data_IF_494578829057
#
_entry.id   IF_494578829057
#
_cell.length_a   1.000
_cell.length_b   1.000
_cell.length_c   1.000
_cell.angle_alpha   90.00
_cell.angle_beta   90.00
_cell.angle_gamma   90.00
#
_symmetry.space_group_name_H-M   'P 1'
#
loop_
_entity.id
_entity.type
_entity.pdbx_description
1 polymer ?
#
# COMPACT_ATOMS: atom_id res chain seq x y z
N UNK A 1 -27.43 6.48 -12.27
CA UNK A 1 -25.92 6.05 -11.01
C UNK A 1 -25.25 6.44 -11.77
N UNK A 2 -24.00 7.06 -11.52
CA UNK A 2 -22.57 7.50 -11.20
C UNK A 2 -21.67 6.37 -11.39
N UNK A 3 -21.29 5.41 -12.04
CA UNK A 3 -20.36 4.28 -11.31
C UNK A 3 -19.44 5.26 -10.59
N UNK A 4 -19.01 4.51 -9.43
CA UNK A 4 -17.86 5.25 -9.02
C UNK A 4 -16.44 5.56 -9.36
N UNK A 5 -16.04 4.50 -10.33
CA UNK A 5 -15.11 3.89 -10.95
C UNK A 5 -15.42 3.11 -12.35
N UNK A 6 -14.68 3.78 -13.41
CA UNK A 6 -14.81 3.08 -14.77
C UNK A 6 -13.87 2.49 -15.05
N UNK A 7 -13.95 1.08 -14.78
CA UNK A 7 -12.54 0.16 -15.52
C UNK A 7 -11.97 0.43 -17.05
N UNK A 8 -11.37 0.54 -17.61
CA UNK A 8 -10.63 0.51 -18.41
C UNK A 8 -10.77 -0.52 -19.42
N UNK A 9 -11.73 -1.10 -19.97
CA UNK A 9 -11.82 -2.56 -20.30
C UNK A 9 -12.50 -2.25 -21.58
N UNK A 10 -10.91 -2.73 -22.90
CA UNK A 10 -11.29 -3.22 -24.36
C UNK A 10 -11.49 -4.30 -24.64
N UNK A 11 -11.91 -4.41 -25.89
CA UNK A 11 -11.40 -5.59 -26.72
C UNK A 11 -10.29 -6.30 -26.17
N UNK A 12 -9.54 -5.38 -26.42
CA UNK A 12 -7.40 -5.69 -26.28
C UNK A 12 -7.78 -6.87 -24.72
N UNK A 13 -7.57 -6.36 -23.82
CA UNK A 13 -7.77 -6.67 -22.49
C UNK A 13 -8.71 -8.25 -22.23
N UNK A 14 -9.84 -8.13 -23.23
CA UNK A 14 -10.48 -9.26 -23.46
C UNK A 14 -10.37 -10.45 -23.72
N UNK A 15 -9.02 -10.19 -25.31
CA UNK A 15 -8.36 -10.86 -25.56
C UNK A 15 -7.41 -11.59 -24.99
N UNK A 16 -6.79 -10.38 -23.80
CA UNK A 16 -5.52 -11.28 -23.04
C UNK A 16 -5.99 -12.52 -22.07
N UNK A 17 -7.34 -11.95 -21.65
CA UNK A 17 -7.45 -13.09 -20.76
C UNK A 17 -7.38 -14.52 -21.42
N UNK A 18 -7.31 -14.55 -22.65
CA UNK A 18 -6.86 -15.84 -23.56
C UNK A 18 -5.17 -16.12 -24.04
N UNK A 19 -4.55 -15.23 -23.47
CA UNK A 19 -3.12 -15.05 -24.02
C UNK A 19 -2.51 -15.49 -22.70
N UNK A 20 -2.27 -16.51 -21.90
CA UNK A 20 -1.26 -16.79 -21.19
C UNK A 20 -0.11 -16.78 -21.46
N UNK A 21 0.60 -16.16 -20.81
CA UNK A 21 2.05 -16.14 -20.76
C UNK A 21 2.60 -16.79 -19.09
N UNK A 22 3.84 -17.52 -19.08
CA UNK A 22 4.63 -18.12 -18.44
C UNK A 22 4.70 -16.95 -17.27
N UNK A 23 5.67 -16.12 -17.91
CA UNK A 23 6.14 -14.85 -17.43
C UNK A 23 5.06 -13.34 -17.13
N UNK A 24 3.50 -13.67 -17.26
CA UNK A 24 3.14 -12.52 -17.48
C UNK A 24 3.00 -11.75 -16.03
N UNK A 25 3.10 -12.07 -15.08
CA UNK A 25 3.37 -11.47 -13.77
C UNK A 25 4.27 -10.98 -13.52
N UNK A 26 5.46 -11.93 -13.60
CA UNK A 26 6.75 -11.12 -13.74
C UNK A 26 6.99 -9.65 -14.53
N UNK A 27 6.56 -9.47 -15.74
CA UNK A 27 6.36 -8.91 -17.10
C UNK A 27 5.64 -7.57 -16.34
N UNK A 28 4.18 -7.82 -16.15
CA UNK A 28 3.46 -6.84 -15.10
C UNK A 28 3.79 -6.12 -13.50
N UNK A 29 5.06 -6.78 -12.71
CA UNK A 29 5.78 -6.70 -12.30
C UNK A 29 6.53 -5.82 -12.08
N UNK A 30 7.29 -5.30 -13.48
CA UNK A 30 8.10 -5.40 -14.37
C UNK A 30 8.05 -3.78 -14.49
N UNK A 31 6.28 -3.77 -15.46
CA UNK A 31 6.10 -2.45 -16.04
C UNK A 31 5.86 -1.85 -15.00
N UNK A 32 4.66 -2.44 -14.02
CA UNK A 32 4.09 -1.38 -13.03
C UNK A 32 5.48 -0.60 -12.20
N UNK A 33 6.81 -1.70 -11.55
CA UNK A 33 7.87 -0.75 -11.18
C UNK A 33 8.44 0.36 -12.28
N UNK A 34 8.61 0.07 -13.35
CA UNK A 34 8.74 0.98 -14.33
C UNK A 34 7.60 2.61 -14.21
N UNK A 35 6.78 2.31 -14.51
CA UNK A 35 5.67 3.12 -15.16
C UNK A 35 5.78 4.07 -13.56
N UNK A 36 5.93 3.47 -12.01
CA UNK A 36 5.59 4.17 -11.10
C UNK A 36 7.36 4.81 -10.75
N UNK A 37 8.41 4.16 -11.23
CA UNK A 37 9.93 4.70 -11.21
C UNK A 37 9.71 3.96 -9.65
N UNK A 38 10.17 3.18 -8.96
CA UNK A 38 9.60 2.62 -8.19
C UNK A 38 10.61 1.56 -8.56
N UNK A 39 11.27 1.00 -6.65
CA UNK A 39 12.41 -0.37 -6.95
C UNK A 39 12.28 -1.65 -7.59
N UNK A 40 11.04 -1.72 -6.80
CA UNK A 40 10.25 -3.00 -7.19
C UNK A 40 8.59 -2.50 -6.98
N UNK A 41 7.87 -3.85 -7.42
CA UNK A 41 6.46 -3.86 -7.97
C UNK A 41 6.12 -5.75 -7.59
N UNK A 42 5.65 -5.67 -6.75
CA UNK A 42 5.12 -7.36 -6.15
C UNK A 42 3.61 -7.35 -6.22
N UNK A 43 2.88 -8.21 -6.77
CA UNK A 43 1.75 -8.90 -7.46
C UNK A 43 1.00 -9.97 -6.13
N UNK A 44 -0.29 -9.60 -6.14
CA UNK A 44 -0.69 -10.11 -4.63
C UNK A 44 -2.48 -10.49 -4.93
N UNK A 45 -2.81 -11.91 -4.75
CA UNK A 45 -4.03 -11.65 -4.99
C UNK A 45 -5.50 -10.76 -4.56
N UNK A 46 -4.86 -10.20 -3.65
CA UNK A 46 -5.69 -8.72 -2.98
C UNK A 46 -4.73 -7.79 -2.49
N UNK A 47 -4.98 -6.77 -2.65
CA UNK A 47 -4.42 -5.60 -2.02
C UNK A 47 -3.90 -6.07 0.11
N UNK A 48 -5.74 -6.26 0.51
CA UNK A 48 -5.43 -6.56 1.68
C UNK A 48 -4.51 -7.79 2.33
N UNK A 49 -3.97 -8.92 1.02
CA UNK A 49 -2.72 -10.05 1.13
C UNK A 49 -1.51 -8.92 1.08
N UNK A 50 -1.75 -8.24 0.24
CA UNK A 50 -0.48 -7.13 0.43
C UNK A 50 0.16 -6.57 1.74
N UNK A 51 -0.44 -6.09 2.18
CA UNK A 51 -0.83 -5.20 3.23
C UNK A 51 -0.52 -5.78 4.50
N UNK A 52 -0.76 -7.57 4.69
CA UNK A 52 -0.54 -8.37 5.79
C UNK A 52 0.91 -8.49 5.57
N UNK A 53 0.66 -9.20 4.25
CA UNK A 53 2.29 -9.67 4.18
C UNK A 53 3.32 -9.04 4.55
N UNK A 54 3.30 -7.50 4.07
CA UNK A 54 4.18 -6.01 4.13
C UNK A 54 4.16 -6.43 5.74
N UNK A 55 3.10 -6.14 6.84
CA UNK A 55 3.27 -6.21 8.09
C UNK A 55 4.25 -7.21 8.80
N UNK A 56 4.23 -8.63 8.14
CA UNK A 56 4.61 -9.60 8.79
C UNK A 56 6.41 -9.48 8.31
N UNK A 57 6.55 -9.13 6.97
CA UNK A 57 7.81 -8.71 6.87
C UNK A 57 8.22 -7.27 7.71
N UNK A 58 8.09 -6.45 7.91
CA UNK A 58 8.32 -5.93 8.79
C UNK A 58 8.63 -6.29 10.63
N UNK A 59 7.98 -7.43 10.71
CA UNK A 59 7.93 -8.35 12.11
C UNK A 59 7.16 -7.65 12.99
N UNK A 60 6.27 -6.96 12.51
CA UNK A 60 5.35 -6.50 13.58
C UNK A 60 4.53 -7.14 14.12
N UNK A 61 4.44 -7.08 15.90
CA UNK A 61 3.43 -7.54 17.11
C UNK A 61 3.25 -6.99 17.78
N UNK A 62 1.92 -7.11 17.86
CA UNK A 62 1.00 -6.09 18.88
C UNK A 62 1.11 -4.35 18.74
N UNK A 63 1.57 -4.27 17.45
CA UNK A 63 1.75 -2.84 16.96
C UNK A 63 0.42 -1.88 17.28
N UNK A 64 0.62 -0.77 17.49
CA UNK A 64 -0.32 -0.07 16.85
C UNK A 64 -0.33 0.36 15.20
N UNK A 65 -1.33 0.48 14.73
CA UNK A 65 -1.36 0.74 13.19
C UNK A 65 -2.34 2.18 13.02
N UNK A 66 -2.03 3.23 12.63
CA UNK A 66 -2.75 4.15 12.41
C UNK A 66 -3.85 4.50 11.30
N UNK A 67 -4.47 4.78 11.21
CA UNK A 67 -5.04 4.77 9.87
C UNK A 67 -6.55 5.96 9.96
N UNK A 68 -6.63 6.35 8.73
CA UNK A 68 -7.81 7.15 8.89
C UNK A 68 -9.31 6.54 9.34
N UNK A 69 -10.54 7.56 9.73
CA UNK A 69 -11.48 6.82 10.42
C UNK A 69 -12.32 6.16 8.85
N UNK A 70 -11.87 6.88 8.12
CA UNK A 70 -12.71 6.74 6.78
C UNK A 70 -11.79 5.88 5.36
N UNK A 71 -11.82 4.58 5.85
CA UNK A 71 -11.00 4.08 4.81
C UNK A 71 -11.71 2.38 4.41
N UNK A 72 -11.10 1.84 3.99
CA UNK A 72 -11.80 0.31 3.49
C UNK A 72 -11.20 -0.20 4.73
N UNK A 73 -12.50 -0.91 5.04
CA UNK A 73 -12.47 -1.96 6.28
C UNK A 73 -11.49 -3.22 6.04
N UNK A 74 -10.92 -3.46 4.78
CA UNK A 74 -9.89 -4.07 4.83
C UNK A 74 -8.45 -3.82 5.16
N UNK A 75 -8.35 -3.11 5.27
CA UNK A 75 -7.37 -2.48 6.08
C UNK A 75 -7.31 -2.64 7.60
N UNK A 76 -8.19 -2.62 7.84
CA UNK A 76 -8.50 -3.16 9.63
C UNK A 76 -8.27 -4.29 9.66
N UNK A 77 -8.63 -5.22 8.62
CA UNK A 77 -8.32 -6.64 8.59
C UNK A 77 -7.55 -7.00 8.29
N UNK A 78 -7.18 -6.46 7.68
CA UNK A 78 -5.06 -7.20 7.29
C UNK A 78 -4.10 -6.54 8.31
N UNK A 79 -4.93 -5.32 9.59
CA UNK A 79 -4.06 -4.73 10.37
C UNK A 79 -4.24 -6.15 11.60
N UNK A 80 -5.46 -6.27 11.92
CA UNK A 80 -5.79 -7.31 12.72
C UNK A 80 -5.39 -8.99 12.59
N UNK A 81 -5.59 -8.93 11.43
CA UNK A 81 -5.02 -10.23 11.13
C UNK A 81 -3.34 -10.58 10.88
N UNK A 82 -3.37 -9.55 11.18
CA UNK A 82 -1.54 -9.76 10.92
C UNK A 82 -1.02 -9.65 12.86
N UNK A 83 -1.91 -9.39 13.71
CA UNK A 83 -1.35 -9.55 14.89
C UNK A 83 -0.96 -8.05 15.60
N UNK A 84 -1.87 -7.01 14.75
CA UNK A 84 -1.39 -5.72 15.10
C UNK A 84 -3.11 -4.91 15.87
N UNK A 85 -2.83 -3.65 16.14
CA UNK A 85 -4.14 -2.89 16.74
C UNK A 85 -4.58 -1.89 15.74
N UNK A 86 -5.89 -1.82 14.92
CA UNK A 86 -6.00 -0.39 14.24
C UNK A 86 -6.37 0.68 15.15
N UNK A 87 -5.91 1.88 14.88
CA UNK A 87 -5.75 2.95 15.51
C UNK A 87 -6.53 3.58 14.77
N UNK A 88 -7.75 4.27 14.76
CA UNK A 88 -8.92 5.08 13.75
C UNK A 88 -8.18 6.70 14.22
N UNK A 89 -7.79 7.30 13.08
CA UNK A 89 -7.79 8.71 13.34
C UNK A 89 -9.12 9.42 12.80
N UNK A 90 -9.38 10.48 13.21
CA UNK A 90 -10.64 11.56 12.30
C UNK A 90 -9.78 11.97 11.09
N UNK A 91 -10.81 12.39 10.08
CA UNK A 91 -10.61 12.47 8.97
C UNK A 91 -10.86 14.32 8.58
N UNK A 92 -10.20 14.90 7.53
CA UNK A 92 -10.73 16.12 7.06
C UNK A 92 -12.25 16.06 6.55
N UNK A 93 -13.07 17.20 6.43
CA UNK A 93 -14.35 16.85 6.52
C UNK A 93 -14.26 17.58 5.04
N UNK A 94 -13.28 18.27 4.74
CA UNK A 94 -13.05 18.64 3.38
C UNK A 94 -12.78 18.23 1.84
N UNK A 95 -11.48 17.18 2.55
CA UNK A 95 -10.53 16.50 1.75
C UNK A 95 -10.61 14.66 1.78
N UNK A 96 -11.24 14.50 3.10
CA UNK A 96 -11.77 12.85 3.41
C UNK A 96 -10.26 12.26 3.72
N UNK A 97 -9.22 13.54 3.83
CA UNK A 97 -7.98 12.61 4.15
C UNK A 97 -7.87 12.80 5.68
N UNK A 98 -6.62 11.84 6.14
CA UNK A 98 -6.60 11.70 7.46
C UNK A 98 -6.00 13.71 7.82
N UNK A 99 -6.55 13.61 9.32
CA UNK A 99 -6.59 14.98 10.05
C UNK A 99 -4.82 14.18 10.47
N UNK A 100 -3.71 15.27 10.42
CA UNK A 100 -2.55 14.96 10.29
C UNK A 100 -2.12 15.63 11.74
N UNK A 101 -2.89 16.86 12.81
CA UNK A 101 -2.88 16.93 13.53
C UNK A 101 -3.22 15.93 14.90
N UNK A 102 -4.02 15.31 14.76
CA UNK A 102 -4.81 13.94 15.27
C UNK A 102 -4.28 12.92 14.88
N UNK A 103 -3.32 12.70 13.66
CA UNK A 103 -2.75 11.44 13.44
C UNK A 103 -1.11 11.91 14.51
N UNK A 104 -0.45 12.99 14.49
CA UNK A 104 0.57 13.36 15.47
C UNK A 104 0.36 12.79 16.67
N UNK A 105 -1.10 13.52 17.29
CA UNK A 105 -1.12 13.35 18.77
C UNK A 105 -1.29 11.72 18.59
N UNK A 106 -1.99 10.99 18.19
CA UNK A 106 -2.01 9.41 18.14
C UNK A 106 -0.91 8.73 18.16
N UNK A 107 0.41 8.99 17.64
CA UNK A 107 1.63 8.27 17.84
C UNK A 107 2.31 8.02 19.28
N UNK A 108 2.39 7.07 19.67
CA UNK A 108 3.02 6.60 20.92
C UNK A 108 4.45 5.71 20.91
N UNK A 109 5.30 5.42 21.66
CA UNK A 109 5.79 4.31 21.52
C UNK A 109 5.63 2.84 20.89
N UNK A 110 4.17 2.54 20.93
CA UNK A 110 3.70 1.21 20.61
C UNK A 110 3.31 1.58 19.21
N UNK A 111 3.31 3.00 18.64
CA UNK A 111 3.01 2.89 16.70
C UNK A 111 3.94 2.39 16.18
N UNK A 112 3.55 1.15 15.48
CA UNK A 112 4.47 0.48 13.91
C UNK A 112 4.40 0.63 12.70
N UNK A 113 3.33 1.51 12.95
CA UNK A 113 3.11 2.01 11.66
C UNK A 113 1.97 3.03 11.08
N UNK A 114 1.73 3.31 10.11
CA UNK A 114 0.95 4.89 9.67
C UNK A 114 0.40 4.05 7.82
N UNK A 115 -1.16 3.86 7.83
CA UNK A 115 -1.36 4.04 6.83
C UNK A 115 -2.30 5.28 6.15
N UNK A 116 -1.70 5.87 5.05
CA UNK A 116 -2.03 6.87 4.55
C UNK A 116 -3.28 6.38 3.18
N UNK A 117 -4.27 7.02 3.47
CA UNK A 117 -5.13 6.61 2.48
C UNK A 117 -5.38 7.86 1.70
N UNK A 118 -5.06 7.85 0.19
CA UNK A 118 -5.15 8.44 -0.89
C UNK A 118 -6.67 8.44 -1.37
N UNK A 119 -7.80 8.62 -0.62
CA UNK A 119 -9.08 8.57 -0.91
C UNK A 119 -9.85 9.53 -2.48
N UNK A 120 -10.51 8.38 -2.89
CA UNK A 120 -11.29 8.91 -4.51
C UNK A 120 -10.07 9.60 -5.24
N UNK A 121 -8.76 9.24 -4.90
CA UNK A 121 -7.49 10.05 -5.97
C UNK A 121 -7.37 11.73 -5.36
N UNK A 122 -7.64 11.76 -4.46
CA UNK A 122 -7.55 13.09 -3.52
C UNK A 122 -5.76 12.38 -2.52
N UNK A 123 -5.23 13.36 -2.79
CA UNK A 123 -3.50 12.94 -2.09
C UNK A 123 -3.79 13.41 -0.70
N UNK A 124 -3.11 12.75 0.33
CA UNK A 124 -2.81 13.19 1.36
C UNK A 124 -1.73 14.49 1.04
N UNK A 125 -1.73 15.19 2.30
CA UNK A 125 -0.39 16.10 2.45
C UNK A 125 0.72 15.72 3.09
N UNK A 126 1.54 14.32 1.73
CA UNK A 126 2.82 13.85 2.34
C UNK A 126 3.79 14.58 3.15
N UNK A 127 3.92 15.96 2.17
CA UNK A 127 5.15 16.73 2.83
C UNK A 127 5.18 16.94 4.54
N UNK A 128 3.81 17.54 4.66
CA UNK A 128 3.84 17.21 6.06
C UNK A 128 3.29 15.67 7.05
N UNK A 129 2.92 15.27 6.40
CA UNK A 129 3.03 13.75 7.08
C UNK A 129 4.51 13.05 6.99
N UNK A 130 5.37 13.56 6.44
CA UNK A 130 6.71 12.90 6.35
C UNK A 130 7.70 13.76 7.74
N UNK A 131 7.15 14.58 7.47
CA UNK A 131 7.52 15.79 8.67
C UNK A 131 7.06 15.38 10.15
N UNK A 132 6.15 15.06 10.10
CA UNK A 132 5.42 15.00 11.63
C UNK A 132 6.23 13.34 11.96
N UNK A 133 5.97 12.32 11.11
CA UNK A 133 6.57 11.27 11.36
C UNK A 133 8.08 11.12 11.33
N UNK A 134 9.00 12.17 11.38
CA UNK A 134 10.45 12.15 11.20
C UNK A 134 10.29 12.79 12.74
N UNK A 135 9.56 13.51 13.15
CA UNK A 135 9.59 14.23 14.31
C UNK A 135 9.03 13.33 15.71
N UNK A 136 8.40 12.30 15.09
CA UNK A 136 7.60 11.34 15.97
C UNK A 136 9.14 10.70 16.03
N UNK A 137 9.65 9.16 15.19
CA UNK A 137 10.74 9.04 14.88
C UNK A 137 12.23 9.38 16.06
N UNK A 138 12.45 10.84 15.43
CA UNK A 138 13.04 11.13 16.58
C UNK A 138 12.81 10.91 17.99
N UNK A 139 11.66 11.25 18.71
CA UNK A 139 11.42 11.46 19.75
C UNK A 139 11.24 10.20 20.55
N UNK A 140 10.85 8.96 19.85
CA UNK A 140 10.48 8.07 20.42
C UNK A 140 11.70 6.82 20.10
N UNK A 141 12.35 7.34 19.15
CA UNK A 141 14.05 6.39 19.04
C UNK A 141 13.32 5.27 18.08
N UNK A 142 12.63 5.12 17.13
CA UNK A 142 12.41 4.14 16.47
C UNK A 142 11.60 4.10 15.28
N UNK A 143 12.13 3.31 14.10
CA UNK A 143 11.44 4.00 12.23
C UNK A 143 9.75 3.64 12.65
N UNK A 144 9.15 4.44 11.85
CA UNK A 144 7.62 4.38 11.75
C UNK A 144 7.09 4.18 10.17
N UNK A 145 6.98 2.91 9.75
CA UNK A 145 7.24 2.83 8.44
C UNK A 145 5.34 3.54 7.91
N UNK A 146 5.42 4.04 6.90
CA UNK A 146 4.54 5.29 6.06
C UNK A 146 4.09 4.38 5.46
N UNK A 147 2.99 4.02 4.93
CA UNK A 147 2.56 2.87 4.01
C UNK A 147 0.79 4.25 3.03
N UNK A 148 1.52 4.19 1.40
CA UNK A 148 0.54 4.74 0.67
C UNK A 148 -0.63 4.08 0.22
N UNK A 149 -1.64 3.81 0.92
CA UNK A 149 -3.05 2.76 0.26
C UNK A 149 -3.52 4.05 -0.95
N UNK A 150 -2.96 3.03 -2.25
CA UNK A 150 -2.81 3.99 -3.23
C UNK A 150 -4.19 3.22 -4.14
N UNK A 151 -4.84 2.68 -3.42
CA UNK A 151 -6.43 1.68 -3.81
C UNK A 151 -7.61 2.60 -4.69
N UNK A 152 -7.63 3.87 -4.57
CA UNK A 152 -8.17 4.96 -5.29
C UNK A 152 -7.47 5.85 -5.62
N UNK A 153 -6.39 5.92 -6.06
CA UNK A 153 -5.27 6.78 -5.94
C UNK A 153 -4.09 6.61 -7.49
N UNK A 154 -4.71 5.77 -8.32
CA UNK A 154 -3.63 5.43 -9.53
C UNK A 154 -3.08 6.62 -10.14
N UNK A 155 -1.64 6.63 -9.80
CA UNK A 155 -0.95 8.01 -10.35
C UNK A 155 -1.14 9.27 -9.89
N UNK A 156 -2.21 9.61 -8.26
CA UNK A 156 -2.10 10.95 -7.61
C UNK A 156 -0.97 11.51 -7.09
N UNK A 157 -0.81 12.91 -7.56
CA UNK A 157 0.86 13.63 -7.27
C UNK A 157 -0.08 14.30 -5.91
N UNK A 158 1.03 15.04 -5.01
CA UNK A 158 1.15 15.95 -4.51
C UNK A 158 2.38 16.55 -4.78
N UNK A 159 1.77 18.19 -5.15
CA UNK A 159 2.73 19.30 -5.64
C UNK A 159 3.68 18.93 -6.66
N UNK A 160 2.93 18.03 -7.77
CA UNK A 160 4.11 17.35 -8.86
C UNK A 160 4.58 15.93 -8.85
N UNK A 161 4.72 15.50 -7.31
CA UNK A 161 5.54 14.24 -6.81
C UNK A 161 4.32 13.33 -6.92
N UNK A 162 4.30 12.43 -7.29
CA UNK A 162 3.48 10.65 -7.58
C UNK A 162 4.21 10.73 -5.76
N UNK A 163 2.69 10.19 -5.12
CA UNK A 163 3.09 10.43 -3.39
C UNK A 163 3.30 8.19 -3.21
N UNK A 164 3.17 7.88 -4.32
CA UNK A 164 3.67 6.19 -4.23
C UNK A 164 4.74 6.19 -4.44
N UNK A 165 5.66 6.83 -4.13
CA UNK A 165 6.79 7.43 -4.64
C UNK A 165 7.96 7.52 -3.13
N UNK A 166 6.80 7.97 -2.31
CA UNK A 166 6.84 8.09 -0.74
C UNK A 166 6.71 7.31 0.04
N UNK A 167 7.20 7.31 1.34
CA UNK A 167 7.05 6.68 2.50
C UNK A 167 7.69 5.51 2.36
N UNK A 168 7.51 4.40 3.01
CA UNK A 168 8.33 2.76 3.08
C UNK A 168 7.74 1.95 1.69
N UNK A 169 6.08 2.18 1.84
CA UNK A 169 5.86 1.22 0.78
C UNK A 169 4.27 1.79 0.07
N UNK A 170 3.80 1.70 -1.07
CA UNK A 170 2.81 1.93 -1.85
C UNK A 170 1.74 0.79 -2.08
N UNK A 171 0.20 0.79 -1.71
CA UNK A 171 -0.65 -0.24 -1.78
C UNK A 171 -1.68 0.03 -3.01
N UNK A 172 -1.81 -0.55 -3.64
CA UNK A 172 -2.74 -0.84 -5.07
C UNK A 172 -3.53 -1.62 -4.80
N UNK A 173 -4.64 -1.48 -5.14
CA UNK A 173 -5.88 -2.60 -4.98
C UNK A 173 -6.06 -2.37 -6.91
N UNK A 174 -6.33 -3.67 -7.11
CA UNK A 174 -6.33 -4.00 -8.54
C UNK A 174 -8.07 -5.12 -9.06
N UNK A 175 -8.96 -4.71 -8.04
CA UNK A 175 -10.10 -5.60 -7.99
C UNK A 175 -11.39 -4.39 -8.89
N UNK A 176 -12.17 -6.13 -9.56
CA UNK A 176 -12.99 -4.91 -10.94
C UNK A 176 -13.43 -3.80 -10.29
N UNK A 177 -13.71 -3.42 -9.69
CA UNK A 177 -14.30 -1.69 -9.34
C UNK A 177 -12.44 -1.00 -9.18
N UNK A 178 -11.93 -1.12 -9.39
CA UNK A 178 -11.01 -0.28 -9.47
C UNK A 178 -10.48 0.79 -10.87
N UNK A 179 -9.81 1.60 -11.13
CA UNK A 179 -9.40 2.54 -12.03
C UNK A 179 -8.74 1.35 -12.98
N UNK A 180 -7.78 0.61 -12.49
CA UNK A 180 -6.99 -0.01 -13.13
C UNK A 180 -7.07 -1.69 -12.65
N UNK A 181 -7.94 -2.15 -13.41
CA UNK A 181 -8.16 -3.92 -12.91
C UNK A 181 -7.47 -4.92 -13.50
N UNK A 182 -7.69 -6.11 -12.81
CA UNK A 182 -6.79 -7.45 -12.93
C UNK A 182 -8.07 -8.69 -12.39
N UNK A 183 -9.06 -7.58 -12.77
CA UNK A 183 -10.59 -8.31 -12.04
C UNK A 183 -10.55 -8.46 -10.35
N UNK A 184 -9.49 -9.62 -10.05
CA UNK A 184 -9.04 -9.73 -8.72
C UNK A 184 -7.13 -9.21 -8.37
N UNK A 185 -6.78 -8.48 -7.85
CA UNK A 185 -5.29 -8.01 -7.69
C UNK A 185 -5.20 -7.24 -6.41
N UNK A 186 -3.61 -7.24 -6.18
CA UNK A 186 -3.18 -5.94 -5.70
C UNK A 186 -1.96 -6.05 -6.06
N UNK A 187 -1.34 -4.86 -5.39
CA UNK A 187 0.26 -4.36 -6.26
C UNK A 187 1.05 -3.75 -4.85
N UNK A 188 1.95 -4.39 -4.35
CA UNK A 188 2.68 -3.50 -3.36
C UNK A 188 3.68 -3.21 -4.23
N UNK A 189 3.85 -1.85 -3.85
CA UNK A 189 5.41 -1.34 -4.75
C UNK A 189 6.43 -0.37 -3.21
N UNK A 190 7.19 -0.81 -3.36
CA UNK A 190 8.82 -0.48 -2.52
C UNK A 190 9.51 0.75 -3.42
N UNK A 191 9.73 2.33 -2.53
CA UNK A 191 10.16 3.19 -3.38
C UNK A 191 12.07 2.52 -3.64
N UNK A 192 12.11 3.81 -4.31
CA UNK A 192 14.10 3.20 -4.80
C UNK A 192 14.70 4.15 -3.37
N UNK A 193 14.41 4.18 -2.64
CA UNK A 193 15.56 5.02 -1.46
C UNK A 193 15.01 4.05 0.15
N UNK A 194 14.27 3.07 -0.37
CA UNK A 194 14.00 2.42 0.88
C UNK A 194 14.87 1.15 0.88
N UNK A 195 16.29 0.98 0.88
CA UNK A 195 17.00 0.36 0.96
C UNK A 195 17.69 -0.60 1.79
N UNK A 196 17.43 0.34 3.15
CA UNK A 196 18.04 -0.06 4.43
C UNK A 196 17.31 -0.08 5.24
N UNK A 197 15.98 -0.63 4.96
CA UNK A 197 15.21 -0.81 6.52
C UNK A 197 13.90 -2.15 5.98
N UNK A 198 14.08 -2.69 4.65
CA UNK A 198 13.27 -4.04 4.18
C UNK A 198 14.09 -4.94 4.61
N UNK A 199 13.45 -5.66 5.73
CA UNK A 199 13.81 -7.05 5.71
C UNK A 199 13.60 -8.11 4.71
N UNK A 200 14.35 -8.97 4.87
CA UNK A 200 14.03 -9.71 3.11
C UNK A 200 13.30 -9.74 2.37
N UNK A 201 13.10 -9.42 1.27
CA UNK A 201 11.91 -10.25 -0.03
C UNK A 201 12.09 -11.23 0.06
N UNK A 202 12.81 -12.22 0.77
CA UNK A 202 13.01 -13.34 0.99
C UNK A 202 11.86 -14.17 1.33
N UNK A 203 11.13 -12.95 2.87
CA UNK A 203 10.12 -13.30 3.76
C UNK A 203 8.93 -13.35 3.14
N UNK A 204 8.56 -12.40 2.27
CA UNK A 204 7.49 -12.01 1.32
C UNK A 204 7.50 -13.06 0.24
N UNK A 205 8.49 -13.30 -0.27
CA UNK A 205 8.37 -13.98 -1.54
C UNK A 205 8.35 -15.49 -0.93
N UNK A 206 8.37 -15.93 0.31
CA UNK A 206 8.07 -17.37 1.03
C UNK A 206 7.22 -17.40 1.62
N UNK A 207 6.40 -16.32 1.94
CA UNK A 207 5.12 -16.43 1.71
C UNK A 207 4.05 -16.81 1.03
N UNK A 208 4.21 -16.17 -0.67
CA UNK A 208 3.68 -15.66 -1.32
C UNK A 208 3.52 -17.43 -2.20
N UNK A 209 5.18 -17.59 -2.05
CA UNK A 209 5.53 -19.22 -2.96
C UNK A 209 5.78 -20.54 -2.35
N UNK A 210 5.07 -21.09 -1.53
CA UNK A 210 5.15 -22.53 -1.02
C UNK A 210 5.76 -23.23 -1.72
N UNK A 211 5.83 -23.44 -3.06
CA UNK A 211 5.09 -24.40 -3.80
C UNK A 211 6.81 -24.66 -5.28
N UNK A 212 7.75 -23.76 -4.83
CA UNK A 212 8.41 -23.82 -6.03
C UNK A 212 9.51 -24.75 -5.31
N UNK A 213 9.77 -25.40 -4.04
CA UNK A 213 11.04 -26.07 -3.52
C UNK A 213 11.01 -27.56 -3.30
N UNK A 214 10.17 -28.21 -3.99
CA UNK A 214 9.88 -30.01 -4.03
C UNK A 214 9.72 -30.26 -5.23
N UNK A 215 10.30 -30.57 -6.60
CA UNK A 215 10.98 -31.38 -7.24
C UNK A 215 12.17 -31.26 -8.20
N UNK A 216 13.60 -31.76 -7.06
CA UNK A 216 14.05 -32.35 -7.87
C UNK A 216 14.36 -33.98 -6.88
#
# INVERSE_FOLDING_TARGET
MIPRFKPFLGGAELLALFRSSPNAVAAFEGEFAETFHVRQAIAFAYGRSALWALFKALDMKDADVIMPAYTCVVVAHATVLSGNVPRFVEIGLTDYTMDLDRMAAAITPRTGAIVATHLFGYPQNVDRLDSLVREAEARFGHKIPVIHDCAHSFGAQWQGHAVQRRGTAALFGLGISKTITAIFGGMLTLPALVTACVCPLAVILQVVSPAVTSRQ
#
